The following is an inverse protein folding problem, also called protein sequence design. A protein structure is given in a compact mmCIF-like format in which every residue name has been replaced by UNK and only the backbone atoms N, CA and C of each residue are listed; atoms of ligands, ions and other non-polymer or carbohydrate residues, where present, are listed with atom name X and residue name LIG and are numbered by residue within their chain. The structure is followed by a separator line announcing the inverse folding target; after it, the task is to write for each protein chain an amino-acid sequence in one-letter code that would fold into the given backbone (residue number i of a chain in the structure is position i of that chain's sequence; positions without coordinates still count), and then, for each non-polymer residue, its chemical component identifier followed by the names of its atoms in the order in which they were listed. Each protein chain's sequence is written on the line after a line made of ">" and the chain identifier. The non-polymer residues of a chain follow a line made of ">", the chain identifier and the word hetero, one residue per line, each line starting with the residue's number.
data_IF_554324702152
#
_entry.id   IF_554324702152
#
_cell.length_a   1.000
_cell.length_b   1.000
_cell.length_c   1.000
_cell.angle_alpha   90.00
_cell.angle_beta   90.00
_cell.angle_gamma   90.00
#
_symmetry.space_group_name_H-M   'P 1'
#
loop_
_entity.id
_entity.type
_entity.pdbx_description
1 polymer ?
#
# COMPACT_ATOMS: atom_id res chain seq x y z
N UNK A 1 -14.58 32.60 3.38
CA UNK A 1 -13.59 31.75 2.86
C UNK A 1 -12.82 30.95 3.69
N UNK A 2 -13.41 29.99 3.00
CA UNK A 2 -12.81 28.52 4.17
C UNK A 2 -11.59 28.29 3.36
N UNK A 3 -10.45 28.36 4.32
CA UNK A 3 -9.23 28.00 3.96
C UNK A 3 -9.03 26.23 3.81
N UNK A 4 -8.64 26.11 2.77
CA UNK A 4 -8.30 24.41 2.63
C UNK A 4 -7.10 24.57 3.18
N UNK A 5 -6.47 24.15 4.80
CA UNK A 5 -5.41 23.60 4.93
C UNK A 5 -5.10 21.92 4.65
N UNK A 6 -4.01 21.76 3.36
CA UNK A 6 -3.10 20.83 3.02
C UNK A 6 -2.32 20.48 4.27
N UNK A 7 -3.28 19.51 4.65
CA UNK A 7 -2.24 18.63 5.59
C UNK A 7 -0.86 17.85 5.17
N UNK A 8 0.11 18.63 4.65
CA UNK A 8 0.87 17.59 3.97
C UNK A 8 1.99 17.02 5.80
N UNK A 9 1.46 15.56 5.67
CA UNK A 9 1.48 14.86 6.81
C UNK A 9 3.10 14.31 6.43
N UNK A 10 4.10 14.98 5.76
CA UNK A 10 5.13 13.35 5.37
C UNK A 10 6.27 13.30 6.43
N UNK A 11 6.49 13.95 7.42
CA UNK A 11 7.22 13.87 8.49
C UNK A 11 7.22 12.48 9.68
N UNK A 12 7.55 12.04 10.09
CA UNK A 12 7.73 11.34 11.17
C UNK A 12 7.95 11.85 12.22
N UNK A 13 7.13 12.47 12.80
CA UNK A 13 6.72 13.01 14.21
C UNK A 13 7.19 12.02 15.36
N UNK A 14 8.10 12.27 16.16
CA UNK A 14 8.48 11.32 17.29
C UNK A 14 8.23 10.36 17.24
N UNK A 15 8.36 9.29 15.75
CA UNK A 15 7.94 8.21 15.79
C UNK A 15 9.21 7.31 15.82
N UNK A 16 9.80 5.76 16.02
CA UNK A 16 10.47 4.89 16.25
C UNK A 16 10.65 4.27 14.69
N UNK A 17 11.86 3.30 14.92
CA UNK A 17 11.80 2.18 13.57
C UNK A 17 10.99 0.97 14.50
N UNK A 18 10.29 0.66 13.38
CA UNK A 18 9.46 -0.93 14.10
C UNK A 18 10.51 -2.09 14.38
N UNK A 19 9.64 -2.79 15.56
CA UNK A 19 11.10 -4.06 15.85
C UNK A 19 10.88 -4.58 14.77
N UNK A 20 11.81 -5.54 15.08
CA UNK A 20 12.55 -6.61 13.39
C UNK A 20 10.94 -7.19 14.07
N UNK A 21 10.43 -7.90 12.46
CA UNK A 21 9.23 -9.24 12.74
C UNK A 21 8.02 -8.70 13.47
N UNK A 22 8.04 -7.83 14.03
CA UNK A 22 6.81 -6.51 14.38
C UNK A 22 5.17 -6.64 13.76
N UNK A 23 5.79 -6.57 12.59
CA UNK A 23 4.69 -5.83 11.37
C UNK A 23 4.89 -6.70 10.18
N UNK A 24 4.63 -8.43 10.42
CA UNK A 24 5.17 -9.12 9.35
C UNK A 24 3.91 -9.07 8.31
N UNK A 25 3.09 -8.38 8.54
CA UNK A 25 1.70 -8.52 7.27
C UNK A 25 2.04 -7.17 6.82
N UNK A 26 2.82 -6.47 6.85
CA UNK A 26 3.01 -5.38 6.30
C UNK A 26 3.21 -5.58 4.86
N UNK A 27 2.62 -4.82 3.72
CA UNK A 27 3.22 -5.44 1.94
C UNK A 27 3.96 -4.32 1.50
N UNK A 28 4.62 -3.94 1.02
CA UNK A 28 4.94 -2.95 -0.06
C UNK A 28 4.51 -3.24 -1.60
N UNK A 29 3.42 -3.16 -1.76
CA UNK A 29 3.15 -2.90 -3.45
C UNK A 29 4.48 -2.05 -4.47
N UNK A 30 4.54 -2.78 -5.35
CA UNK A 30 5.34 -2.09 -6.38
C UNK A 30 4.98 -2.27 -7.58
N UNK A 31 5.58 -1.25 -8.75
CA UNK A 31 5.59 -1.60 -9.87
C UNK A 31 6.98 -1.79 -10.54
N UNK A 32 6.87 -1.46 -11.41
CA UNK A 32 8.27 -1.90 -12.02
C UNK A 32 9.53 -0.62 -11.47
N UNK A 33 9.08 0.14 -11.74
CA UNK A 33 9.47 1.31 -11.07
C UNK A 33 9.47 1.51 -9.50
N UNK A 34 9.44 0.58 -8.64
CA UNK A 34 10.17 0.59 -7.24
C UNK A 34 8.11 0.53 -6.45
N UNK A 35 8.38 0.86 -5.25
CA UNK A 35 7.35 1.12 -4.18
C UNK A 35 6.57 1.76 -4.54
N UNK A 36 5.13 1.55 -4.56
CA UNK A 36 3.74 2.92 -5.14
C UNK A 36 3.36 2.64 -3.86
N UNK A 37 2.58 1.67 -2.84
CA UNK A 37 1.59 1.56 -2.07
C UNK A 37 2.50 0.53 -0.90
N UNK A 38 1.31 1.29 0.36
CA UNK A 38 1.52 -0.25 1.28
C UNK A 38 -0.16 -0.97 1.14
N UNK A 39 0.21 -2.11 1.73
CA UNK A 39 -0.71 -3.09 1.91
C UNK A 39 -0.94 -3.96 3.30
N UNK A 40 -1.89 -4.74 3.65
CA UNK A 40 -1.80 -5.68 4.35
C UNK A 40 -2.03 -7.24 4.10
N UNK A 41 -1.20 -8.32 4.63
CA UNK A 41 -1.33 -9.09 3.96
C UNK A 41 -2.59 -10.10 5.18
N UNK A 42 -4.09 -9.70 4.35
CA UNK A 42 -4.75 -10.46 5.32
C UNK A 42 -5.19 -12.24 5.08
N UNK A 43 -4.93 -12.67 4.44
CA UNK A 43 -4.30 -14.24 4.26
C UNK A 43 -3.26 -14.74 3.05
N UNK A 44 -3.32 -15.48 3.29
CA UNK A 44 -1.81 -16.36 2.86
C UNK A 44 -1.61 -15.92 1.02
N UNK A 45 -2.81 -15.62 0.47
CA UNK A 45 -2.94 -15.20 -0.87
C UNK A 45 -3.59 -13.74 -1.00
N UNK A 46 -3.61 -13.34 0.05
CA UNK A 46 -4.84 -11.97 -0.29
C UNK A 46 -4.04 -10.93 0.58
N UNK A 47 -3.57 -9.84 -0.17
CA UNK A 47 -3.71 -8.35 0.19
C UNK A 47 -4.71 -7.33 -0.13
N UNK A 48 -5.15 -6.91 1.35
CA UNK A 48 -5.64 -5.37 1.33
C UNK A 48 -5.13 -4.24 0.78
N UNK A 49 -5.40 -3.56 -0.13
CA UNK A 49 -5.03 -1.91 -0.07
C UNK A 49 -5.98 -1.18 -0.17
N UNK A 50 -5.80 0.42 -0.83
CA UNK A 50 -6.63 1.26 -1.33
C UNK A 50 -6.97 1.47 -3.07
N UNK A 51 -8.14 1.17 -3.40
CA UNK A 51 -8.28 1.44 -4.73
C UNK A 51 -7.06 2.30 -5.94
N UNK A 52 -6.74 3.24 -5.42
CA UNK A 52 -6.14 4.32 -5.89
C UNK A 52 -4.69 4.08 -5.89
N UNK A 53 -4.37 3.13 -5.29
CA UNK A 53 -3.08 2.26 -5.67
C UNK A 53 -2.61 1.89 -6.74
N UNK A 54 -3.34 1.95 -7.88
CA UNK A 54 -3.41 1.08 -9.18
C UNK A 54 -4.32 2.00 -9.92
N UNK A 55 -4.33 3.41 -10.00
CA UNK A 55 -5.30 4.24 -10.78
C UNK A 55 -4.27 4.96 -12.46
N UNK A 56 -3.38 4.99 -11.07
CA UNK A 56 -1.92 5.48 -12.37
C UNK A 56 -0.95 4.44 -12.49
N UNK A 57 -0.73 3.63 -11.95
CA UNK A 57 0.55 2.33 -12.08
C UNK A 57 -0.03 1.19 -12.21
N UNK A 58 0.14 0.03 -12.76
CA UNK A 58 -0.11 -1.02 -12.99
C UNK A 58 1.10 -1.81 -11.48
N UNK A 59 -0.01 -2.10 -10.72
CA UNK A 59 0.99 -2.94 -9.41
C UNK A 59 1.40 -4.33 -10.40
N UNK A 60 2.63 -4.71 -10.13
CA UNK A 60 3.22 -5.82 -10.53
C UNK A 60 4.04 -6.93 -9.49
N UNK A 61 4.17 -6.37 -8.31
CA UNK A 61 4.52 -7.47 -7.15
C UNK A 61 4.71 -7.11 -6.11
N UNK A 62 4.93 -7.67 -4.90
CA UNK A 62 4.55 -7.50 -3.33
C UNK A 62 5.66 -8.10 -2.78
N UNK A 63 5.58 -7.24 -1.79
CA UNK A 63 6.99 -7.73 -0.93
C UNK A 63 6.28 -7.69 0.47
N UNK A 64 7.10 -8.80 1.10
CA UNK A 64 6.16 -9.30 2.43
C UNK A 64 7.36 -9.84 3.13
N UNK A 65 6.92 -9.64 4.43
CA UNK A 65 7.73 -10.11 5.28
C UNK A 65 8.98 -10.65 5.90
N UNK A 66 9.53 -9.33 5.42
CA UNK A 66 11.28 -8.96 5.69
C UNK A 66 10.57 -7.28 5.93
N UNK A 67 12.15 -7.41 7.50
CA UNK A 67 12.04 -5.78 7.50
C UNK A 67 12.59 -4.77 6.73
N UNK A 68 13.58 -5.12 6.35
CA UNK A 68 14.10 -4.53 4.82
C UNK A 68 13.53 -5.06 3.42
N UNK A 69 13.26 -4.51 2.73
CA UNK A 69 12.80 -4.80 1.45
C UNK A 69 13.75 -5.21 0.85
N UNK A 70 14.95 -4.99 1.32
CA UNK A 70 16.03 -5.69 -0.22
C UNK A 70 16.32 -7.23 0.46
N UNK A 71 16.03 -7.50 2.07
CA UNK A 71 16.02 -9.17 1.52
C UNK A 71 13.91 -9.65 1.42
N UNK A 72 13.24 -8.78 1.35
CA UNK A 72 12.05 -9.55 0.70
C UNK A 72 12.31 -10.07 -0.20
N UNK A 73 11.35 -11.55 -0.22
CA UNK A 73 10.74 -11.95 -1.59
C UNK A 73 9.50 -11.21 -2.42
N UNK A 74 10.43 -10.96 -4.02
CA UNK A 74 9.19 -10.31 -4.46
C UNK A 74 8.22 -11.30 -4.90
N UNK A 75 6.99 -11.38 -4.93
CA UNK A 75 5.51 -12.25 -5.90
C UNK A 75 5.04 -11.55 -6.69
N UNK A 76 4.95 -11.96 -7.68
CA UNK A 76 3.69 -11.13 -8.55
C UNK A 76 2.67 -11.25 -8.26
N UNK A 77 1.73 -10.23 -8.32
CA UNK A 77 0.51 -10.48 -8.18
C UNK A 77 -0.48 -10.85 -9.78
N UNK A 78 -1.36 -11.75 -9.56
CA UNK A 78 -2.02 -12.36 -10.69
C UNK A 78 -3.41 -11.75 -10.88
N UNK A 79 -4.11 -10.91 -10.29
CA UNK A 79 -5.10 -10.14 -10.63
C UNK A 79 -5.27 -9.23 -9.06
N UNK A 80 -5.72 -7.87 -9.58
CA UNK A 80 -6.91 -7.01 -8.37
C UNK A 80 -7.90 -6.83 -8.82
N UNK A 81 -8.81 -6.61 -7.71
CA UNK A 81 -10.24 -6.36 -7.68
C UNK A 81 -10.64 -5.20 -7.02
N UNK A 82 -10.61 -4.22 -7.41
CA UNK A 82 -11.06 -2.97 -7.22
C UNK A 82 -12.74 -3.00 -6.24
N UNK A 83 -12.94 -2.34 -5.49
CA UNK A 83 -14.18 -2.21 -5.40
C UNK A 83 -15.27 -1.93 -6.30
N UNK A 84 -16.33 -2.69 -6.79
CA UNK A 84 -16.77 -2.20 -7.69
C UNK A 84 -17.82 -0.38 -7.74
N UNK A 85 -18.13 0.14 -6.23
CA UNK A 85 -18.54 1.29 -6.52
C UNK A 85 -17.26 2.56 -6.02
N UNK A 86 -16.23 1.77 -6.18
CA UNK A 86 -14.69 2.68 -6.30
C UNK A 86 -14.56 3.60 -8.12
N UNK A 87 -14.62 4.79 -7.60
CA UNK A 87 -14.72 5.76 -8.86
C UNK A 87 -13.28 6.85 -8.94
N UNK A 88 -13.58 7.33 -7.53
CA UNK A 88 -12.29 8.03 -7.07
C UNK A 88 -12.11 8.75 -5.64
N UNK A 89 -10.93 8.79 -5.14
CA UNK A 89 -10.91 9.43 -3.53
C UNK A 89 -11.99 10.07 -3.02
N UNK A 90 -12.42 11.12 -3.96
CA UNK A 90 -13.38 12.14 -3.80
C UNK A 90 -14.80 11.27 -3.29
N UNK A 91 -15.05 10.15 -3.87
CA UNK A 91 -15.95 9.36 -3.96
C UNK A 91 -16.29 8.23 -2.61
N UNK A 92 -15.18 7.94 -2.16
CA UNK A 92 -14.91 6.82 -1.27
C UNK A 92 -14.48 5.82 -1.51
N UNK A 93 -14.82 4.13 -1.04
CA UNK A 93 -14.96 2.89 -1.24
C UNK A 93 -13.89 2.56 -1.96
N UNK A 94 -12.71 3.43 -1.17
CA UNK A 94 -11.44 3.43 -1.88
C UNK A 94 -10.42 2.04 -1.11
N UNK A 95 -11.14 0.98 -1.44
CA UNK A 95 -10.36 -0.20 -1.11
C UNK A 95 -10.61 -1.27 -2.80
N UNK A 96 -9.44 -1.74 -2.27
CA UNK A 96 -9.17 -3.03 -3.48
C UNK A 96 -8.04 -4.44 -2.85
#
# INVERSE_FOLDING_TARGET
>A
PDVYFSVGGSEIIDGEKAPEDSMQYMVSLQTNSGHECGGFLISEEFVVTAAHCSDHAALQHVRLGHHDLKEAKSISIEYTCKFPAYWSVEHGDDIM
#
